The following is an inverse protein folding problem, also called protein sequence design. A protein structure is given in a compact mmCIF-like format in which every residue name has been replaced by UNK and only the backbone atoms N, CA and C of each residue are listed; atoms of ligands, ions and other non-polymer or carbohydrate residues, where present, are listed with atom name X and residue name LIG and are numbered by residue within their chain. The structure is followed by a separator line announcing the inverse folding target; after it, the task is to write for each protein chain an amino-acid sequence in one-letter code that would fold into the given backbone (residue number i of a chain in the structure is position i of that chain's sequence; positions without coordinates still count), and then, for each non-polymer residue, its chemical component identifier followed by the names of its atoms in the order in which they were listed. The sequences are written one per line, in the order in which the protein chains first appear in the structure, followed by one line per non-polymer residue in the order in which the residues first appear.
data_IF_551988001076
#
_entry.id   IF_551988001076
#
_cell.length_a   1.000
_cell.length_b   1.000
_cell.length_c   1.000
_cell.angle_alpha   90.00
_cell.angle_beta   90.00
_cell.angle_gamma   90.00
#
_symmetry.space_group_name_H-M   'P 1'
#
loop_
_entity.id
_entity.type
_entity.pdbx_description
1 polymer ?
#
# COMPACT_ATOMS: atom_id res chain seq x y z
N UNK A 1 -58.68 -11.05 11.54
CA UNK A 1 -58.18 -12.62 11.94
C UNK A 1 -56.92 -12.47 11.78
N UNK A 2 -55.97 -12.61 12.43
CA UNK A 2 -54.41 -12.73 12.37
C UNK A 2 -53.91 -13.88 11.74
N UNK A 3 -52.99 -13.87 10.88
CA UNK A 3 -52.26 -14.84 10.34
C UNK A 3 -50.36 -14.44 10.47
N UNK A 4 -49.93 -14.64 11.20
CA UNK A 4 -48.97 -14.72 11.18
C UNK A 4 -48.21 -15.83 10.49
N UNK A 5 -46.61 -15.31 9.73
CA UNK A 5 -45.68 -15.66 9.38
C UNK A 5 -44.26 -15.20 9.67
N UNK A 6 -43.67 -16.04 10.51
CA UNK A 6 -42.47 -16.03 10.83
C UNK A 6 -41.92 -16.84 9.75
N UNK A 7 -40.18 -16.28 9.59
CA UNK A 7 -39.29 -17.13 8.75
C UNK A 7 -38.07 -16.04 8.75
N UNK A 8 -37.44 -15.89 9.99
CA UNK A 8 -36.12 -15.62 9.74
C UNK A 8 -34.88 -16.89 9.83
N UNK A 9 -34.01 -15.81 8.76
CA UNK A 9 -33.04 -16.30 8.21
C UNK A 9 -31.66 -15.66 8.61
N UNK A 10 -31.34 -16.12 9.44
CA UNK A 10 -30.18 -15.51 9.79
C UNK A 10 -28.98 -16.04 9.09
N UNK A 11 -28.66 -14.97 8.47
CA UNK A 11 -27.47 -14.78 7.61
C UNK A 11 -25.80 -14.17 8.12
N UNK A 12 -25.14 -15.12 8.75
CA UNK A 12 -23.76 -14.17 9.67
C UNK A 12 -23.49 -13.66 8.42
N UNK A 13 -23.00 -12.25 8.91
CA UNK A 13 -22.19 -11.07 7.99
C UNK A 13 -20.77 -11.74 8.04
N UNK A 14 -19.58 -11.47 7.49
CA UNK A 14 -18.13 -11.27 8.19
C UNK A 14 -18.43 -10.16 8.97
N UNK A 15 -17.78 -10.11 10.01
CA UNK A 15 -16.78 -8.93 10.79
C UNK A 15 -15.92 -8.59 10.28
N UNK A 16 -15.85 -7.30 10.23
CA UNK A 16 -14.42 -5.86 9.51
C UNK A 16 -13.42 -6.19 10.66
N UNK A 17 -12.50 -5.81 10.33
CA UNK A 17 -11.12 -5.72 11.22
C UNK A 17 -11.34 -4.55 12.00
N UNK A 18 -12.16 -4.50 12.60
CA UNK A 18 -11.71 -3.40 13.66
C UNK A 18 -12.50 -4.12 15.10
N UNK A 19 -12.42 -5.46 15.59
CA UNK A 19 -12.62 -6.10 17.01
C UNK A 19 -11.30 -6.51 17.46
N UNK A 20 -10.20 -6.72 17.71
CA UNK A 20 -9.59 -7.55 17.92
C UNK A 20 -8.10 -6.55 18.50
N UNK A 21 -8.26 -5.33 19.09
CA UNK A 21 -7.90 -4.49 20.37
C UNK A 21 -8.34 -3.94 21.66
N UNK A 22 -8.89 -4.74 21.98
CA UNK A 22 -9.89 -4.02 23.51
C UNK A 22 -10.03 -4.99 24.49
N UNK A 23 -8.91 -6.00 24.63
CA UNK A 23 -8.82 -6.80 26.36
C UNK A 23 -7.56 -6.77 26.56
N UNK A 24 -7.08 -5.74 26.97
CA UNK A 24 -5.22 -5.67 28.30
C UNK A 24 -5.30 -4.81 28.71
N UNK A 25 -5.89 -4.16 29.08
CA UNK A 25 -6.23 -3.04 30.30
C UNK A 25 -7.10 -2.53 31.30
N UNK A 26 -7.04 -3.36 32.37
CA UNK A 26 -7.53 -3.50 33.23
C UNK A 26 -7.15 -4.09 34.36
N UNK A 27 -5.83 -3.48 35.42
CA UNK A 27 -5.97 -3.27 36.75
C UNK A 27 -4.75 -2.62 37.46
N UNK A 28 -5.38 -1.40 37.53
CA UNK A 28 -4.79 -0.78 39.12
C UNK A 28 -5.12 0.38 38.99
N UNK A 29 -5.98 0.93 39.83
CA UNK A 29 -6.05 2.19 40.68
C UNK A 29 -5.23 1.89 42.34
N UNK A 30 -4.65 3.15 42.46
CA UNK A 30 -4.88 3.74 43.46
C UNK A 30 -4.32 4.63 43.81
N UNK A 31 -4.81 5.84 44.60
CA UNK A 31 -4.16 6.75 45.78
C UNK A 31 -4.05 7.98 44.87
N UNK A 32 -4.21 9.15 44.99
CA UNK A 32 -3.95 10.33 45.08
C UNK A 32 -2.72 10.45 46.16
N UNK A 33 -2.35 11.64 46.35
CA UNK A 33 -2.03 13.28 47.42
C UNK A 33 -0.93 14.21 47.45
N UNK A 34 -1.05 15.09 46.94
CA UNK A 34 -0.86 16.73 47.68
C UNK A 34 0.67 17.36 47.13
N UNK A 35 0.45 18.27 46.48
CA UNK A 35 1.27 19.10 46.66
C UNK A 35 1.02 20.56 47.88
N UNK A 36 1.87 21.21 47.91
CA UNK A 36 3.29 21.96 47.82
C UNK A 36 4.11 22.37 48.80
N UNK A 37 5.54 22.84 49.28
CA UNK A 37 5.56 23.81 50.25
C UNK A 37 7.14 24.60 49.29
N UNK A 38 7.65 25.37 48.89
CA UNK A 38 8.10 27.02 48.90
C UNK A 38 9.14 27.09 50.04
N UNK A 39 10.72 26.95 49.46
CA UNK A 39 11.75 27.65 50.40
C UNK A 39 12.87 28.34 49.22
N UNK A 40 13.49 29.67 49.46
CA UNK A 40 14.61 29.68 48.59
C UNK A 40 16.24 29.89 49.12
N UNK A 41 16.40 31.00 48.28
CA UNK A 41 17.36 31.59 48.52
C UNK A 41 19.16 30.97 47.91
N UNK A 42 19.92 31.71 47.17
CA UNK A 42 21.45 32.69 46.89
C UNK A 42 22.77 31.65 46.42
N UNK A 43 22.66 31.49 45.67
CA UNK A 43 24.08 31.94 45.15
C UNK A 43 25.25 31.94 45.21
N UNK A 44 26.06 31.22 44.53
CA UNK A 44 27.62 31.90 44.09
C UNK A 44 28.74 30.67 43.15
N UNK A 45 28.94 31.37 42.02
CA UNK A 45 29.96 30.65 41.18
C UNK A 45 31.18 29.39 41.59
N UNK A 46 31.37 28.70 40.45
CA UNK A 46 32.49 28.55 39.24
C UNK A 46 32.92 27.25 38.94
N UNK A 47 33.06 27.49 37.83
CA UNK A 47 33.84 26.59 36.50
C UNK A 47 33.75 25.03 37.05
N UNK A 48 33.69 24.49 35.54
CA UNK A 48 33.62 22.85 35.44
C UNK A 48 33.52 22.43 34.44
N UNK A 49 34.59 22.17 32.99
CA UNK A 49 33.83 21.44 32.10
C UNK A 49 33.11 20.03 32.00
N UNK A 50 32.18 19.99 31.83
CA UNK A 50 31.51 18.44 31.05
C UNK A 50 30.66 18.43 30.22
N UNK A 51 31.31 18.10 28.81
CA UNK A 51 30.37 17.99 27.74
C UNK A 51 29.23 16.61 27.86
N UNK A 52 28.46 17.13 28.69
CA UNK A 52 26.81 16.06 29.17
C UNK A 52 26.08 16.13 27.40
N UNK A 53 25.65 15.54 26.97
CA UNK A 53 24.37 14.91 26.27
C UNK A 53 23.14 15.41 26.68
N UNK A 54 22.73 16.23 25.88
CA UNK A 54 21.13 16.58 26.68
C UNK A 54 20.77 14.86 26.59
N UNK A 55 20.00 14.30 27.34
CA UNK A 55 19.37 13.16 27.59
C UNK A 55 18.04 13.36 27.92
N UNK A 56 17.17 14.57 27.58
CA UNK A 56 15.86 15.01 27.95
C UNK A 56 15.09 14.25 27.53
N UNK A 57 14.32 13.42 28.25
CA UNK A 57 12.76 12.28 27.97
C UNK A 57 12.67 12.48 27.18
N UNK A 58 12.57 10.98 26.71
CA UNK A 58 12.15 10.37 25.95
C UNK A 58 10.40 9.58 26.69
N UNK A 59 10.37 9.27 28.35
CA UNK A 59 9.29 9.58 29.07
C UNK A 59 8.46 10.73 29.65
N UNK A 60 8.57 12.13 28.57
CA UNK A 60 7.62 13.06 28.26
C UNK A 60 7.23 13.33 27.39
N UNK A 61 7.05 12.29 25.94
CA UNK A 61 6.36 12.60 24.68
C UNK A 61 5.19 12.16 25.13
N UNK A 62 4.36 13.06 24.77
CA UNK A 62 2.85 12.85 24.43
C UNK A 62 2.42 11.72 23.46
N UNK A 63 0.95 10.73 23.13
CA UNK A 63 1.01 9.94 22.10
C UNK A 63 1.20 10.71 21.01
N UNK A 64 0.53 11.97 20.87
CA UNK A 64 1.16 12.68 19.03
C UNK A 64 2.91 12.32 19.15
N UNK A 65 3.30 13.27 19.97
CA UNK A 65 4.93 13.40 19.96
C UNK A 65 5.50 11.86 19.30
N UNK A 66 4.63 10.74 20.14
CA UNK A 66 5.57 8.91 19.79
C UNK A 66 4.51 8.97 18.43
N UNK A 67 3.83 9.54 18.21
CA UNK A 67 3.44 9.05 16.96
C UNK A 67 4.06 9.30 15.74
N UNK A 68 4.51 10.97 15.82
CA UNK A 68 5.51 11.45 15.00
C UNK A 68 6.44 11.31 15.35
N UNK A 69 7.12 10.44 15.83
CA UNK A 69 8.55 10.20 16.15
C UNK A 69 8.89 8.52 15.72
N UNK A 70 7.38 8.01 15.92
CA UNK A 70 7.71 6.67 15.23
C UNK A 70 7.48 6.91 13.58
N UNK A 71 6.32 7.59 13.26
CA UNK A 71 6.65 7.94 11.62
C UNK A 71 7.76 8.31 11.01
N UNK A 72 8.46 9.15 11.65
CA UNK A 72 9.56 9.89 11.08
C UNK A 72 11.05 8.81 11.13
N UNK A 73 10.71 8.07 12.10
CA UNK A 73 12.13 6.83 12.04
C UNK A 73 11.18 5.69 10.81
N UNK A 74 10.03 5.43 10.64
CA UNK A 74 9.32 4.68 9.83
C UNK A 74 9.98 4.90 8.23
N UNK A 75 9.36 6.38 7.99
CA UNK A 75 10.23 7.57 6.71
C UNK A 75 11.73 7.21 6.93
N UNK A 76 12.63 7.53 7.37
CA UNK A 76 14.08 7.45 7.27
C UNK A 76 14.60 6.24 6.79
N UNK A 77 13.94 5.25 7.66
CA UNK A 77 14.36 3.55 7.47
C UNK A 77 13.77 3.45 5.89
N UNK A 78 12.63 3.92 5.73
CA UNK A 78 11.87 3.82 4.03
C UNK A 78 13.01 4.30 2.79
N UNK A 79 13.45 5.63 3.51
CA UNK A 79 14.15 6.57 2.44
C UNK A 79 15.33 5.90 2.05
N UNK A 80 16.27 4.53 2.98
CA UNK A 80 17.15 4.28 2.55
C UNK A 80 17.05 2.87 1.58
N UNK A 81 15.66 2.71 1.06
CA UNK A 81 14.94 1.92 0.35
C UNK A 81 15.21 2.60 -1.33
N UNK A 82 15.26 1.89 -2.45
CA UNK A 82 14.60 2.43 -3.61
C UNK A 82 13.25 2.65 -4.02
N UNK A 83 12.90 3.88 -4.79
CA UNK A 83 11.41 4.26 -4.46
C UNK A 83 10.86 2.84 -4.94
N UNK A 84 11.68 2.05 -6.30
CA UNK A 84 11.18 0.77 -6.72
C UNK A 84 12.19 0.02 -6.64
N UNK A 85 12.39 -1.19 -6.48
CA UNK A 85 13.41 -1.74 -6.24
C UNK A 85 13.34 -2.82 -7.67
N UNK A 86 14.96 -3.28 -7.90
CA UNK A 86 14.68 -4.78 -8.68
C UNK A 86 14.15 -5.77 -8.36
N UNK A 87 13.50 -6.44 -9.45
CA UNK A 87 13.03 -7.61 -9.37
C UNK A 87 13.81 -8.93 -8.31
N UNK A 88 13.08 -9.29 -7.44
CA UNK A 88 13.90 -10.19 -6.66
C UNK A 88 13.02 -11.88 -6.10
N UNK A 89 13.39 -12.76 -5.89
CA UNK A 89 12.76 -14.12 -5.70
C UNK A 89 12.08 -13.86 -4.67
N UNK A 90 10.89 -14.36 -4.45
CA UNK A 90 9.67 -14.86 -3.08
C UNK A 90 10.67 -15.56 -2.75
N UNK A 91 11.04 -16.34 -2.92
CA UNK A 91 12.52 -16.98 -1.73
C UNK A 91 13.27 -15.58 -0.60
N UNK A 92 13.34 -14.78 -1.09
CA UNK A 92 14.10 -13.85 -0.38
C UNK A 92 12.95 -13.72 0.83
N UNK A 93 11.84 -12.78 0.06
CA UNK A 93 10.46 -12.51 0.86
C UNK A 93 10.15 -13.91 2.38
N UNK A 94 10.39 -15.00 1.44
CA UNK A 94 9.93 -16.12 2.06
C UNK A 94 11.50 -15.68 3.69
N UNK A 95 12.76 -15.53 3.41
CA UNK A 95 13.49 -15.32 4.87
C UNK A 95 13.23 -14.53 5.70
N UNK A 96 12.53 -13.32 4.95
CA UNK A 96 12.22 -12.10 6.01
C UNK A 96 11.40 -12.99 7.15
N UNK A 97 10.39 -13.70 6.68
CA UNK A 97 9.58 -14.25 7.64
C UNK A 97 9.94 -15.45 8.59
N UNK A 98 11.21 -16.19 8.13
CA UNK A 98 12.18 -17.14 9.10
C UNK A 98 13.17 -16.54 9.16
N UNK A 99 13.47 -15.94 10.02
CA UNK A 99 14.95 -15.37 9.78
C UNK A 99 16.02 -16.67 11.33
N UNK A 100 14.97 -17.25 11.64
CA UNK A 100 15.63 -18.22 12.57
C UNK A 100 15.83 -19.83 12.06
N UNK A 101 15.32 -19.77 10.71
CA UNK A 101 15.69 -20.87 9.47
C UNK A 101 17.11 -21.68 9.69
N UNK A 102 18.11 -20.23 9.20
CA UNK A 102 19.29 -20.41 9.14
C UNK A 102 20.28 -20.63 10.20
N UNK A 103 20.09 -20.40 11.46
CA UNK A 103 20.47 -19.94 12.58
C UNK A 103 20.11 -21.77 13.43
N UNK A 104 19.14 -21.97 13.11
CA UNK A 104 18.97 -24.00 13.12
C UNK A 104 19.10 -24.68 12.27
N UNK A 105 20.63 -24.42 12.02
CA UNK A 105 21.22 -25.04 10.37
C UNK A 105 20.47 -26.65 10.24
N UNK A 106 19.61 -26.61 9.69
CA UNK A 106 18.98 -28.13 8.92
C UNK A 106 19.08 -29.15 9.85
N UNK A 107 18.49 -28.78 11.66
CA UNK A 107 19.00 -29.86 12.21
C UNK A 107 17.35 -30.67 12.47
N UNK A 108 18.12 -32.27 12.50
CA UNK A 108 17.62 -33.27 12.61
C UNK A 108 16.44 -33.20 13.98
N UNK A 109 15.93 -32.36 14.19
CA UNK A 109 14.52 -31.64 15.52
C UNK A 109 13.34 -31.92 14.79
N UNK A 110 13.22 -32.02 13.32
CA UNK A 110 11.41 -32.43 13.03
C UNK A 110 10.63 -31.19 13.06
N UNK A 111 11.36 -30.12 13.88
CA UNK A 111 10.07 -28.80 13.59
C UNK A 111 9.68 -28.58 11.84
N UNK A 112 8.69 -28.33 11.82
CA UNK A 112 8.33 -27.77 10.19
C UNK A 112 8.69 -26.65 10.18
N UNK A 113 9.13 -26.35 8.55
CA UNK A 113 9.08 -25.02 8.39
C UNK A 113 8.10 -23.85 8.96
N UNK A 114 7.00 -24.34 8.97
CA UNK A 114 5.78 -23.82 9.59
C UNK A 114 5.67 -23.64 11.05
N UNK A 115 6.80 -23.48 11.78
CA UNK A 115 6.37 -23.17 13.33
C UNK A 115 6.25 -21.32 13.87
N UNK A 116 5.70 -21.49 14.70
CA UNK A 116 6.32 -19.74 15.41
C UNK A 116 4.83 -18.98 14.81
N UNK A 117 5.31 -17.52 14.92
CA UNK A 117 4.26 -16.72 14.66
C UNK A 117 3.63 -16.09 13.30
N UNK A 118 4.79 -16.54 12.16
CA UNK A 118 4.53 -16.30 11.11
C UNK A 118 4.34 -17.99 10.22
N UNK A 119 4.08 -18.75 10.97
CA UNK A 119 3.74 -19.77 10.05
C UNK A 119 2.44 -20.03 8.74
N UNK A 120 1.79 -19.04 9.11
CA UNK A 120 0.57 -18.93 8.10
C UNK A 120 1.24 -17.94 7.05
N UNK A 121 2.11 -17.01 6.95
CA UNK A 121 2.64 -16.05 6.34
C UNK A 121 3.50 -16.87 5.59
N UNK A 122 4.22 -18.03 5.73
CA UNK A 122 4.76 -18.53 5.14
C UNK A 122 4.53 -19.66 4.23
N UNK A 123 3.45 -20.60 5.32
CA UNK A 123 2.62 -21.27 4.07
C UNK A 123 1.99 -20.63 2.88
N UNK A 124 1.41 -19.40 2.84
CA UNK A 124 0.90 -18.54 1.95
C UNK A 124 2.00 -18.10 0.74
N UNK A 125 2.96 -17.72 1.15
CA UNK A 125 4.27 -17.71 0.71
C UNK A 125 4.57 -18.89 -0.17
N UNK A 126 5.28 -19.78 0.10
CA UNK A 126 4.77 -21.06 -0.51
C UNK A 126 3.67 -21.60 -1.53
N UNK A 127 2.67 -21.06 -1.15
CA UNK A 127 1.45 -21.46 -2.09
C UNK A 127 1.61 -20.54 -3.22
N UNK A 128 1.68 -19.17 -2.53
CA UNK A 128 1.96 -18.47 -4.15
C UNK A 128 2.88 -18.86 -5.05
N UNK A 129 3.68 -19.86 -4.48
CA UNK A 129 5.40 -20.08 -5.51
C UNK A 129 4.57 -21.43 -6.54
N UNK A 130 4.28 -22.59 -5.49
CA UNK A 130 3.88 -24.02 -6.10
C UNK A 130 2.53 -23.62 -6.50
N UNK A 131 1.63 -22.93 -6.22
CA UNK A 131 0.17 -23.03 -6.73
C UNK A 131 -0.17 -21.67 -7.51
N UNK A 132 0.55 -20.50 -7.34
CA UNK A 132 0.11 -19.02 -7.80
C UNK A 132 0.64 -18.97 -8.84
N UNK A 133 1.78 -19.37 -9.32
CA UNK A 133 2.38 -19.42 -10.68
C UNK A 133 3.61 -18.41 -10.22
N UNK A 134 3.36 -17.02 -9.13
CA UNK A 134 4.17 -16.07 -8.68
C UNK A 134 5.60 -16.83 -8.19
N UNK A 135 6.79 -16.64 -8.88
CA UNK A 135 8.48 -16.32 -8.69
C UNK A 135 8.65 -15.49 -8.19
N UNK A 136 8.51 -14.59 -8.58
CA UNK A 136 9.16 -12.94 -7.84
C UNK A 136 8.45 -11.76 -7.30
N UNK A 137 8.85 -10.60 -6.61
CA UNK A 137 8.37 -9.73 -6.00
C UNK A 137 9.29 -8.25 -6.53
N UNK A 138 8.26 -7.61 -6.88
CA UNK A 138 8.82 -5.98 -6.85
C UNK A 138 9.22 -5.27 -5.82
N UNK A 139 9.58 -4.93 -5.19
CA UNK A 139 9.41 -4.33 -3.88
C UNK A 139 9.31 -2.65 -4.20
N UNK A 140 8.59 -1.95 -3.61
CA UNK A 140 8.31 -0.43 -3.86
C UNK A 140 8.99 0.23 -1.75
N UNK A 141 9.08 1.18 -1.77
CA UNK A 141 8.98 2.21 -0.88
C UNK A 141 7.71 2.25 0.19
N UNK A 142 7.92 1.87 1.46
CA UNK A 142 6.80 1.98 2.55
C UNK A 142 6.83 3.45 2.63
N UNK A 143 6.62 4.15 2.00
CA UNK A 143 6.05 5.95 1.88
C UNK A 143 4.81 6.32 2.08
N UNK A 144 4.03 5.53 2.12
CA UNK A 144 2.44 6.06 1.68
C UNK A 144 2.29 5.85 0.29
N UNK A 145 3.03 6.18 -0.73
CA UNK A 145 2.67 6.07 -2.08
C UNK A 145 2.98 5.25 -2.99
N UNK A 146 3.20 4.05 -2.06
CA UNK A 146 3.62 2.57 -2.75
C UNK A 146 2.35 1.69 -3.56
N UNK A 147 0.96 2.12 -3.01
CA UNK A 147 -0.25 1.60 -4.37
C UNK A 147 0.29 2.10 -5.66
N UNK A 148 0.13 3.80 -5.57
CA UNK A 148 0.11 4.40 -6.53
C UNK A 148 1.69 3.82 -7.17
N UNK A 149 2.74 3.99 -6.95
CA UNK A 149 4.01 3.78 -7.35
C UNK A 149 3.83 2.17 -8.05
N UNK A 150 3.58 1.22 -7.42
CA UNK A 150 3.51 -0.26 -8.11
C UNK A 150 2.43 -0.57 -9.13
N UNK A 151 0.93 -0.01 -8.77
CA UNK A 151 0.06 0.19 -9.93
C UNK A 151 0.85 0.98 -11.27
N UNK A 152 1.68 2.32 -10.88
CA UNK A 152 2.02 2.96 -12.19
C UNK A 152 3.14 2.09 -13.11
N UNK A 153 4.23 1.60 -12.03
CA UNK A 153 5.23 0.86 -12.82
C UNK A 153 4.58 -0.08 -13.69
N UNK A 154 3.99 -1.07 -12.93
CA UNK A 154 2.88 -1.92 -13.77
C UNK A 154 2.43 -1.86 -15.15
N UNK A 155 1.33 -0.70 -15.14
CA UNK A 155 0.85 -0.27 -15.92
C UNK A 155 2.18 -0.08 -17.30
N UNK A 156 2.80 0.27 -17.14
CA UNK A 156 4.08 0.74 -17.70
C UNK A 156 4.65 -1.02 -18.32
N UNK A 157 4.66 -0.87 -17.78
CA UNK A 157 5.60 -2.95 -18.29
C UNK A 157 4.51 -3.75 -18.82
N UNK A 158 3.32 -3.78 -18.55
CA UNK A 158 2.49 -4.42 -19.14
C UNK A 158 2.18 -3.53 -20.53
N UNK A 159 2.30 -2.23 -21.21
CA UNK A 159 2.61 -1.86 -22.51
C UNK A 159 3.32 -2.35 -22.86
N UNK A 160 4.55 -2.20 -22.76
CA UNK A 160 5.78 -2.67 -22.72
C UNK A 160 6.06 -4.15 -23.51
N UNK A 161 5.23 -5.42 -22.35
CA UNK A 161 5.19 -6.61 -22.67
C UNK A 161 3.98 -6.77 -23.67
N UNK A 162 3.26 -5.85 -24.36
CA UNK A 162 1.76 -6.22 -24.92
C UNK A 162 2.00 -6.89 -26.18
N UNK A 163 1.01 -7.59 -26.76
CA UNK A 163 1.66 -8.29 -28.45
C UNK A 163 1.70 -6.93 -29.53
N UNK A 164 1.05 -5.86 -29.54
CA UNK A 164 1.35 -4.90 -30.42
C UNK A 164 1.10 -3.51 -29.47
N UNK A 165 2.55 -3.36 -29.27
CA UNK A 165 2.94 -2.01 -27.95
C UNK A 165 3.08 -0.72 -28.61
N UNK A 166 2.91 -0.57 -29.82
CA UNK A 166 2.20 0.94 -30.99
C UNK A 166 0.72 1.02 -30.23
N UNK A 167 -0.37 0.05 -30.50
CA UNK A 167 -1.72 -0.12 -29.98
C UNK A 167 -1.35 0.13 -28.40
N UNK A 168 -0.94 -0.49 -28.02
CA UNK A 168 -1.10 -0.30 -26.85
C UNK A 168 -0.71 1.14 -25.79
N UNK A 169 0.08 1.82 -26.17
CA UNK A 169 0.55 3.53 -26.20
C UNK A 169 -0.32 3.86 -26.70
N UNK A 170 -0.57 3.74 -27.79
CA UNK A 170 -1.83 4.94 -28.39
C UNK A 170 -3.22 4.56 -27.42
N UNK A 171 -3.95 3.35 -26.85
CA UNK A 171 -4.72 3.46 -26.69
C UNK A 171 -4.95 3.70 -24.97
N UNK A 172 -3.73 3.50 -24.55
CA UNK A 172 -3.64 4.04 -23.26
C UNK A 172 -3.59 5.84 -23.54
N UNK A 173 -2.79 6.38 -24.10
CA UNK A 173 -2.61 7.38 -24.11
C UNK A 173 -4.14 8.28 -24.21
N UNK A 174 -4.76 8.13 -25.16
CA UNK A 174 -6.32 8.10 -25.70
C UNK A 174 -7.21 8.00 -24.41
N UNK A 175 -6.89 6.93 -23.89
CA UNK A 175 -7.85 6.96 -22.68
C UNK A 175 -7.16 7.60 -21.78
N UNK A 176 -5.53 7.90 -21.30
CA UNK A 176 -5.40 8.51 -20.45
C UNK A 176 -5.88 9.97 -20.55
N UNK A 177 -5.77 10.59 -21.86
CA UNK A 177 -6.34 12.29 -21.86
C UNK A 177 -8.01 12.20 -22.05
N UNK A 178 -8.49 11.27 -22.21
CA UNK A 178 -10.07 11.37 -21.62
C UNK A 178 -10.39 11.25 -20.36
N UNK A 179 -9.78 11.34 -19.23
CA UNK A 179 -9.20 11.05 -18.18
C UNK A 179 -9.55 12.52 -17.68
N UNK A 180 -8.49 13.58 -18.64
CA UNK A 180 -8.31 14.98 -18.61
C UNK A 180 -9.95 15.42 -17.82
N UNK A 181 -10.88 15.97 -18.72
CA UNK A 181 -12.44 16.54 -18.24
C UNK A 181 -12.58 16.13 -16.85
N UNK A 182 -12.53 14.77 -16.28
CA UNK A 182 -12.85 14.60 -15.24
C UNK A 182 -12.22 15.51 -13.60
N UNK A 183 -11.15 15.35 -13.75
CA UNK A 183 -10.00 16.40 -13.07
C UNK A 183 -10.93 18.19 -13.43
N UNK A 184 -10.57 18.15 -14.14
CA UNK A 184 -11.43 19.67 -14.38
C UNK A 184 -13.23 20.02 -13.93
N UNK A 185 -14.00 18.63 -14.14
CA UNK A 185 -15.41 19.21 -13.54
C UNK A 185 -15.34 18.82 -12.03
N UNK A 186 -14.27 18.01 -11.55
CA UNK A 186 -13.75 17.79 -9.79
C UNK A 186 -13.20 19.01 -9.20
N UNK A 187 -12.75 20.13 -10.28
CA UNK A 187 -12.56 21.48 -9.73
C UNK A 187 -11.29 21.86 -9.83
N UNK A 188 -10.49 20.82 -10.48
CA UNK A 188 -8.65 20.93 -10.22
C UNK A 188 -8.66 21.80 -11.48
N UNK A 189 -7.74 22.78 -11.54
CA UNK A 189 -7.12 23.48 -12.73
C UNK A 189 -6.31 22.72 -13.38
N UNK A 190 -6.29 23.00 -14.79
CA UNK A 190 -5.52 22.17 -15.49
C UNK A 190 -4.12 22.80 -15.89
N UNK A 191 -3.46 23.66 -15.07
CA UNK A 191 -2.02 24.24 -15.01
C UNK A 191 -1.53 23.27 -13.26
N UNK A 192 -2.68 22.69 -12.60
CA UNK A 192 -2.27 21.88 -10.91
C UNK A 192 -1.88 20.77 -11.91
N UNK A 193 -2.80 20.18 -12.51
CA UNK A 193 -2.42 18.62 -13.16
C UNK A 193 -1.85 18.26 -14.64
N UNK A 194 -1.51 19.36 -15.74
CA UNK A 194 -1.20 18.94 -16.75
C UNK A 194 0.70 18.60 -16.67
N UNK A 195 1.28 19.32 -15.58
CA UNK A 195 2.76 18.71 -15.15
C UNK A 195 2.59 17.57 -15.17
N UNK A 196 2.19 16.98 -14.40
CA UNK A 196 2.46 15.63 -13.85
C UNK A 196 1.05 14.38 -14.74
N UNK A 197 0.37 14.87 -14.76
CA UNK A 197 -0.05 13.86 -16.45
C UNK A 197 0.70 13.94 -17.63
N UNK A 198 1.30 15.14 -18.06
CA UNK A 198 2.92 15.02 -18.68
C UNK A 198 3.87 14.25 -18.41
N UNK A 199 4.31 14.01 -17.30
CA UNK A 199 5.58 13.28 -16.99
C UNK A 199 5.40 11.86 -16.66
N UNK A 200 3.66 10.85 -17.11
CA UNK A 200 3.42 9.72 -17.53
C UNK A 200 3.14 9.70 -18.66
N UNK A 201 1.95 10.56 -19.44
CA UNK A 201 2.09 10.46 -20.61
C UNK A 201 3.44 10.45 -21.55
N UNK A 202 4.76 11.13 -21.07
CA UNK A 202 5.75 10.47 -21.57
C UNK A 202 6.28 9.75 -21.41
N UNK A 203 6.51 9.31 -20.33
CA UNK A 203 6.72 7.85 -20.09
C UNK A 203 6.16 6.47 -20.76
N UNK A 204 4.62 6.91 -20.90
CA UNK A 204 4.05 5.40 -21.82
C UNK A 204 4.83 6.30 -23.57
N UNK A 205 5.25 6.90 -24.11
CA UNK A 205 5.13 7.76 -24.98
C UNK A 205 6.51 6.83 -25.68
N UNK A 206 7.30 7.01 -24.64
CA UNK A 206 8.57 5.94 -24.69
C UNK A 206 8.94 4.43 -25.00
N UNK A 207 7.72 4.01 -24.79
CA UNK A 207 7.94 2.46 -24.80
C UNK A 207 7.93 1.99 -26.36
N UNK A 208 8.00 3.12 -27.23
CA UNK A 208 7.91 2.97 -28.76
C UNK A 208 8.94 3.99 -29.21
N UNK A 209 9.63 3.31 -30.26
CA UNK A 209 10.77 4.02 -30.67
C UNK A 209 10.24 5.25 -31.47
N UNK A 210 10.87 6.58 -30.97
CA UNK A 210 10.94 7.90 -31.60
C UNK A 210 12.62 8.61 -32.11
N UNK A 211 12.20 8.97 -32.82
CA UNK A 211 13.31 9.80 -33.98
C UNK A 211 14.67 9.57 -33.22
N UNK A 212 15.60 9.29 -32.88
CA UNK A 212 16.60 10.26 -31.83
C UNK A 212 16.58 9.45 -30.58
N UNK A 213 15.67 8.78 -30.30
CA UNK A 213 15.85 8.38 -28.54
C UNK A 213 15.54 6.55 -28.85
N UNK A 214 16.76 5.86 -27.87
CA UNK A 214 15.51 4.68 -27.80
C UNK A 214 14.67 4.40 -26.83
N UNK A 215 14.01 3.09 -27.36
CA UNK A 215 12.66 3.12 -26.67
C UNK A 215 12.86 2.63 -25.10
N UNK A 216 11.78 2.85 -24.34
CA UNK A 216 12.00 2.40 -22.92
C UNK A 216 12.32 0.50 -22.73
N UNK A 217 13.21 0.27 -21.58
CA UNK A 217 13.68 -0.86 -21.43
C UNK A 217 13.62 -1.15 -20.44
N UNK A 218 13.65 -2.42 -19.50
CA UNK A 218 13.13 -2.43 -18.24
C UNK A 218 13.96 -1.63 -17.12
N UNK A 219 14.96 -1.74 -17.23
CA UNK A 219 16.23 -1.32 -17.05
C UNK A 219 15.62 0.62 -16.69
N UNK A 220 15.66 1.14 -17.86
CA UNK A 220 15.58 2.68 -18.06
C UNK A 220 14.01 2.75 -17.12
N UNK A 221 12.85 1.38 -17.08
CA UNK A 221 11.91 2.30 -16.75
C UNK A 221 12.02 2.03 -15.10
N UNK A 222 12.91 1.38 -14.69
CA UNK A 222 12.93 1.24 -13.34
C UNK A 222 14.11 2.40 -12.65
N UNK A 223 14.84 3.08 -13.83
CA UNK A 223 15.69 3.80 -13.21
C UNK A 223 14.81 5.66 -13.22
N UNK A 224 13.74 5.58 -14.37
CA UNK A 224 12.71 6.49 -14.11
C UNK A 224 12.16 6.51 -12.90
N UNK A 225 11.71 5.27 -12.45
CA UNK A 225 10.56 5.49 -11.11
C UNK A 225 11.75 5.14 -10.10
N UNK A 226 12.99 4.78 -10.13
CA UNK A 226 13.73 5.49 -9.16
C UNK A 226 14.04 6.94 -8.58
N UNK A 227 14.01 8.01 -9.65
CA UNK A 227 13.91 9.12 -10.18
C UNK A 227 12.87 9.60 -8.94
N UNK A 228 13.18 10.61 -7.84
CA UNK A 228 11.92 11.43 -7.17
C UNK A 228 11.15 11.94 -8.10
N UNK A 229 11.70 13.26 -8.81
CA UNK A 229 10.79 13.87 -9.58
C UNK A 229 9.71 13.00 -10.26
N UNK A 230 10.64 12.35 -11.37
CA UNK A 230 9.54 11.76 -12.25
C UNK A 230 8.07 10.74 -11.31
N UNK A 231 8.89 10.16 -10.84
CA UNK A 231 8.24 8.86 -10.27
C UNK A 231 6.56 9.52 -9.03
N UNK A 232 7.81 10.69 -8.48
CA UNK A 232 6.48 11.72 -7.50
C UNK A 232 4.87 12.23 -8.67
N UNK A 233 5.95 12.51 -9.34
CA UNK A 233 4.75 13.48 -10.50
C UNK A 233 3.78 12.84 -10.92
N UNK A 234 4.05 10.94 -11.44
CA UNK A 234 3.09 10.42 -11.87
C UNK A 234 2.33 10.20 -10.50
N UNK A 235 2.87 9.37 -9.05
CA UNK A 235 2.16 9.27 -8.52
C UNK A 235 0.69 10.42 -7.76
N UNK A 236 1.39 11.97 -7.89
CA UNK A 236 0.80 12.85 -7.66
C UNK A 236 -0.78 13.22 -8.67
N UNK A 237 -0.06 12.84 -10.24
CA UNK A 237 -1.57 12.76 -11.39
C UNK A 237 -2.44 11.74 -10.68
N UNK A 238 -1.92 10.10 -10.27
CA UNK A 238 -2.87 9.30 -9.86
C UNK A 238 -3.86 9.56 -9.00
N UNK A 239 -3.02 9.97 -7.72
CA UNK A 239 -3.67 10.64 -6.65
C UNK A 239 -4.89 11.34 -7.01
N UNK A 240 -4.82 12.88 -7.86
CA UNK A 240 -5.35 13.53 -8.09
C UNK A 240 -6.54 13.03 -8.99
N UNK A 241 -6.16 11.67 -10.26
CA UNK A 241 -7.23 10.98 -10.93
C UNK A 241 -8.14 10.45 -9.92
N UNK A 242 -7.48 9.56 -8.34
CA UNK A 242 -8.45 9.05 -7.85
C UNK A 242 -9.40 9.83 -7.20
N UNK A 243 -8.86 10.87 -6.81
CA UNK A 243 -9.72 12.07 -5.96
C UNK A 243 -11.08 12.33 -7.01
N UNK A 244 -10.74 12.85 -7.90
CA UNK A 244 -11.98 13.21 -8.96
C UNK A 244 -12.53 12.37 -9.34
N UNK A 245 -12.51 10.73 -9.73
CA UNK A 245 -13.24 9.48 -9.71
C UNK A 245 -13.93 9.52 -8.64
N UNK A 246 -13.43 9.46 -7.06
CA UNK A 246 -14.17 8.94 -6.17
C UNK A 246 -15.65 10.38 -6.03
N UNK A 247 -14.94 11.67 -6.24
CA UNK A 247 -15.57 13.02 -6.31
C UNK A 247 -17.15 12.67 -6.80
N UNK A 248 -17.08 12.30 -8.11
CA UNK A 248 -17.88 12.27 -9.10
C UNK A 248 -18.53 11.37 -9.89
N UNK A 249 -18.08 10.24 -9.63
CA UNK A 249 -18.79 8.38 -9.81
C UNK A 249 -19.68 8.12 -8.79
N UNK A 250 -21.23 8.54 -8.73
CA UNK A 250 -22.09 8.15 -7.98
C UNK A 250 -22.60 7.04 -7.70
N UNK A 251 -22.46 6.34 -9.16
CA UNK A 251 -23.07 4.82 -9.47
C UNK A 251 -22.04 4.17 -8.50
N UNK A 252 -20.96 4.41 -7.91
CA UNK A 252 -20.29 3.59 -7.59
C UNK A 252 -20.61 3.12 -5.80
N UNK A 253 -21.30 4.55 -4.91
CA UNK A 253 -21.42 4.81 -4.01
C UNK A 253 -20.24 4.72 -3.00
N UNK A 254 -19.47 5.35 -3.10
CA UNK A 254 -18.07 5.67 -1.98
C UNK A 254 -18.33 5.90 -0.67
N UNK A 255 -19.70 6.38 -0.07
CA UNK A 255 -20.52 6.91 0.81
C UNK A 255 -19.60 5.73 2.15
N UNK A 256 -20.21 4.35 1.80
CA UNK A 256 -20.03 3.89 3.08
C UNK A 256 -18.89 3.18 3.33
N UNK A 257 -17.94 3.41 2.53
CA UNK A 257 -16.56 3.13 2.58
C UNK A 257 -15.58 3.75 3.07
N UNK A 258 -15.80 5.12 3.08
CA UNK A 258 -15.08 6.55 3.45
C UNK A 258 -14.67 6.69 5.16
N UNK A 259 -13.99 5.62 5.70
CA UNK A 259 -13.47 5.13 6.78
C UNK A 259 -12.35 6.19 7.05
N UNK A 260 -12.55 7.16 8.36
CA UNK A 260 -11.45 7.47 8.79
C UNK A 260 -10.18 6.45 9.38
N UNK A 261 -8.50 6.11 9.37
CA UNK A 261 -8.29 4.90 9.59
C UNK A 261 -7.74 5.34 10.75
N UNK A 262 -7.95 6.83 11.62
CA UNK A 262 -7.28 5.91 12.89
C UNK A 262 -8.78 6.23 13.90
N UNK A 263 -10.03 7.16 13.39
CA UNK A 263 -11.16 6.95 14.25
C UNK A 263 -12.12 5.74 13.97
N UNK A 264 -12.21 5.02 12.57
CA UNK A 264 -12.86 4.32 12.83
C UNK A 264 -14.43 4.67 12.13
N UNK A 265 -14.45 6.38 11.60
CA UNK A 265 -15.28 7.00 12.02
C UNK A 265 -15.89 7.28 10.07
N UNK A 266 -17.16 7.00 9.60
CA UNK A 266 -17.52 7.25 8.54
C UNK A 266 -17.05 9.06 7.85
N UNK A 267 -16.68 9.09 7.22
CA UNK A 267 -16.31 10.62 6.77
C UNK A 267 -16.62 11.11 5.50
N UNK A 268 -17.27 12.73 4.96
CA UNK A 268 -17.60 12.97 3.95
C UNK A 268 -16.88 12.67 2.99
N UNK A 269 -16.73 12.77 1.61
CA UNK A 269 -16.54 12.72 0.57
C UNK A 269 -15.19 13.40 0.25
N UNK A 270 -15.62 14.83 0.56
CA UNK A 270 -14.79 16.01 0.53
C UNK A 270 -13.50 15.94 1.27
N UNK A 271 -13.47 15.67 2.83
CA UNK A 271 -12.61 15.47 3.59
C UNK A 271 -11.61 13.95 3.90
N UNK A 272 -12.90 12.90 3.10
CA UNK A 272 -11.73 12.20 2.64
C UNK A 272 -10.52 11.79 1.46
N UNK A 273 -11.34 12.73 0.68
CA UNK A 273 -10.25 12.97 -1.09
C UNK A 273 -9.03 13.82 -0.69
N UNK A 274 -9.43 14.61 0.15
CA UNK A 274 -8.59 15.94 0.78
C UNK A 274 -7.35 15.66 1.85
N UNK A 275 -7.52 15.13 2.69
CA UNK A 275 -6.81 14.15 3.65
C UNK A 275 -6.18 12.86 3.28
N UNK A 276 -6.68 12.20 2.47
CA UNK A 276 -6.50 10.28 2.49
C UNK A 276 -5.79 10.51 1.20
N UNK A 277 -6.50 11.05 0.06
CA UNK A 277 -6.00 10.57 -1.31
C UNK A 277 -5.22 11.54 -1.89
N UNK A 278 -5.47 13.17 -1.92
CA UNK A 278 -4.51 14.08 -2.87
C UNK A 278 -3.11 14.60 -1.63
N UNK A 279 -3.38 14.63 -0.13
CA UNK A 279 -1.91 14.18 0.42
C UNK A 279 -1.36 12.78 0.59
N UNK A 280 0.04 13.54 -0.27
CA UNK A 280 1.38 12.75 -0.71
C UNK A 280 2.05 11.71 1.02
N UNK A 281 2.10 10.41 0.45
CA UNK A 281 2.70 9.38 1.87
C UNK A 281 1.16 9.29 2.67
N UNK A 282 -0.07 9.35 2.08
CA UNK A 282 -1.28 8.75 2.58
C UNK A 282 -1.57 6.91 1.95
N UNK A 283 -1.71 5.96 2.59
CA UNK A 283 -1.80 4.69 2.49
C UNK A 283 -3.10 4.55 1.76
N UNK A 284 -3.52 3.83 0.80
CA UNK A 284 -4.21 3.56 -0.43
C UNK A 284 -5.23 2.45 0.23
N UNK A 285 -6.29 2.45 0.58
CA UNK A 285 -7.31 0.99 0.44
C UNK A 285 -8.52 1.04 -0.44
N UNK A 286 -9.20 0.25 -0.15
CA UNK A 286 -9.86 -0.53 -1.30
C UNK A 286 -10.80 0.97 -1.84
N UNK A 287 -11.26 1.78 -1.22
CA UNK A 287 -11.90 2.57 -1.79
C UNK A 287 -10.98 3.18 -3.06
N UNK A 288 -9.98 3.98 -2.94
CA UNK A 288 -9.00 4.61 -3.63
C UNK A 288 -7.92 3.64 -4.62
N UNK A 289 -8.32 2.24 -4.54
CA UNK A 289 -8.20 0.88 -5.60
C UNK A 289 -8.99 0.49 -6.49
N UNK A 290 -10.35 0.56 -5.83
CA UNK A 290 -11.49 0.40 -6.57
C UNK A 290 -11.33 1.68 -7.67
N UNK A 291 -11.57 3.19 -6.83
CA UNK A 291 -11.57 4.54 -8.01
C UNK A 291 -10.50 4.14 -8.94
N UNK A 292 -9.13 4.00 -8.65
CA UNK A 292 -8.14 3.92 -9.51
C UNK A 292 -8.02 3.14 -10.79
N UNK A 293 -8.62 1.75 -10.10
CA UNK A 293 -8.87 0.09 -11.44
C UNK A 293 -9.47 0.69 -12.31
N UNK A 294 -11.12 1.68 -11.88
CA UNK A 294 -12.30 2.03 -13.18
C UNK A 294 -12.12 3.20 -13.67
N UNK A 295 -11.15 4.60 -12.88
CA UNK A 295 -10.57 4.95 -13.80
C UNK A 295 -9.56 5.35 -15.13
N UNK A 296 -8.67 4.26 -14.93
CA UNK A 296 -7.68 3.49 -15.38
C UNK A 296 -8.17 2.24 -16.73
N UNK A 297 -9.57 1.86 -16.26
CA UNK A 297 -9.73 0.80 -17.18
C UNK A 297 -8.80 -0.71 -16.77
N UNK A 298 -8.30 -0.78 -15.64
CA UNK A 298 -7.15 -1.31 -15.44
C UNK A 298 -7.61 -2.55 -13.96
N UNK A 299 -7.30 -3.75 -14.64
CA UNK A 299 -8.22 -4.81 -13.83
C UNK A 299 -6.65 -5.03 -12.41
N UNK A 300 -6.87 -4.99 -11.43
CA UNK A 300 -6.61 -5.38 -10.56
C UNK A 300 -6.58 -6.57 -9.25
N UNK A 301 -5.23 -7.21 -9.16
CA UNK A 301 -5.85 -8.17 -7.93
C UNK A 301 -5.22 -8.12 -7.12
N UNK A 302 -5.49 -8.09 -5.62
CA UNK A 302 -4.45 -7.79 -4.40
C UNK A 302 -4.65 -9.12 -3.89
N UNK A 303 -3.14 -9.79 -3.22
CA UNK A 303 -2.99 -10.95 -2.36
C UNK A 303 -2.72 -10.17 -0.99
N UNK A 304 -3.72 -11.02 -0.49
CA UNK A 304 -3.56 -10.59 1.05
C UNK A 304 -2.41 -11.20 2.25
N UNK A 305 -1.26 -11.07 2.33
CA UNK A 305 -0.28 -11.69 3.05
C UNK A 305 -0.77 -11.47 4.47
N UNK A 306 -1.49 -11.98 5.07
CA UNK A 306 -1.32 -11.64 6.74
C UNK A 306 -1.13 -13.48 6.84
N UNK A 307 -1.35 -13.23 8.66
CA UNK A 307 -1.31 -14.21 9.08
C UNK A 307 -2.48 -15.05 9.63
N UNK A 308 -3.91 -14.60 8.98
CA UNK A 308 -5.10 -15.04 8.82
C UNK A 308 -4.54 -16.79 8.83
N UNK A 309 -5.93 -17.57 9.66
CA UNK A 309 -5.87 -18.68 9.62
C UNK A 309 -6.78 -19.59 8.38
N UNK A 310 -6.41 -20.49 7.99
CA UNK A 310 -7.01 -21.21 6.76
C UNK A 310 -6.51 -22.83 6.84
N UNK A 311 -7.64 -23.38 5.98
CA UNK A 311 -7.37 -25.25 5.89
C UNK A 311 -6.23 -25.16 4.98
N UNK A 312 -4.70 -25.54 5.28
CA UNK A 312 -3.83 -25.85 4.75
C UNK A 312 -3.82 -27.00 3.74
N UNK A 313 -3.73 -27.11 2.49
CA UNK A 313 -3.73 -28.12 1.50
C UNK A 313 -2.71 -29.18 2.13
N UNK A 314 -2.83 -30.47 1.52
CA UNK A 314 -2.19 -31.59 1.35
C UNK A 314 -0.43 -31.66 1.98
N UNK A 315 0.17 -30.55 0.90
CA UNK A 315 1.31 -30.12 0.59
C UNK A 315 1.82 -29.31 1.81
N UNK A 316 0.79 -29.15 2.72
CA UNK A 316 1.13 -27.99 3.72
C UNK A 316 0.90 -26.22 3.42
N UNK A 317 0.76 -26.02 2.09
CA UNK A 317 0.30 -24.69 1.80
C UNK A 317 -0.73 -23.95 2.20
N UNK A 318 -0.75 -22.85 2.17
CA UNK A 318 -2.32 -22.38 2.47
C UNK A 318 -2.33 -21.51 1.31
N UNK A 319 -3.16 -21.29 0.96
CA UNK A 319 -4.23 -20.24 -0.03
C UNK A 319 -4.47 -18.87 0.22
N UNK A 320 -3.97 -18.32 -0.62
CA UNK A 320 -3.87 -16.49 -0.23
C UNK A 320 -4.85 -15.94 -0.83
N UNK A 321 -5.69 -15.32 0.05
CA UNK A 321 -6.69 -14.37 -0.45
C UNK A 321 -7.13 -13.35 -1.77
N UNK A 322 -7.45 -13.82 -2.84
CA UNK A 322 -6.97 -12.08 -3.64
C UNK A 322 -8.38 -11.46 -3.84
N UNK A 323 -8.44 -10.16 -3.49
CA UNK A 323 -9.14 -9.29 -3.72
C UNK A 323 -9.19 -8.98 -5.59
N UNK A 324 -10.36 -8.86 -6.07
CA UNK A 324 -10.61 -8.55 -8.04
C UNK A 324 -11.29 -6.78 -7.75
N UNK A 325 -10.25 -6.16 -8.13
CA UNK A 325 -10.56 -4.46 -8.99
C UNK A 325 -10.92 -4.82 -10.02
N UNK A 326 -12.23 -5.10 -10.88
CA UNK A 326 -12.22 -4.79 -12.50
C UNK A 326 -13.74 -3.81 -12.42
N UNK A 327 -13.41 -3.60 -14.12
CA UNK A 327 -14.28 -2.92 -14.97
C UNK A 327 -15.56 -3.68 -15.36
N UNK A 328 -16.99 -3.84 -14.96
CA UNK A 328 -17.53 -4.30 -16.06
C UNK A 328 -17.11 -4.53 -17.34
N UNK A 329 -16.65 -5.81 -17.98
CA UNK A 329 -16.42 -5.94 -19.85
C UNK A 329 -14.94 -5.82 -19.51
N UNK A 330 -14.00 -5.43 -18.67
CA UNK A 330 -12.56 -5.68 -18.55
C UNK A 330 -11.99 -7.36 -18.46
N UNK A 331 -13.54 -8.20 -18.80
CA UNK A 331 -12.57 -9.99 -19.07
C UNK A 331 -12.71 -10.05 -19.61
N UNK A 332 -12.95 -9.30 -21.06
CA UNK A 332 -12.98 -9.56 -22.63
C UNK A 332 -11.56 -9.17 -23.09
N UNK A 333 -10.56 -8.11 -22.84
CA UNK A 333 -9.62 -7.85 -23.39
C UNK A 333 -8.33 -8.55 -23.41
N UNK A 334 -8.45 -9.82 -22.87
CA UNK A 334 -7.71 -10.87 -22.16
C UNK A 334 -6.20 -10.12 -21.90
N UNK A 335 -6.17 -9.19 -21.43
CA UNK A 335 -5.00 -8.74 -20.63
C UNK A 335 -5.13 -9.04 -19.35
N UNK A 336 -3.81 -9.64 -19.07
CA UNK A 336 -3.48 -9.99 -17.64
C UNK A 336 -3.43 -9.34 -16.46
N UNK A 337 -4.43 -9.26 -15.41
CA UNK A 337 -4.36 -8.04 -14.04
C UNK A 337 -2.83 -7.44 -14.07
N UNK A 338 -2.77 -6.31 -12.95
CA UNK A 338 -1.81 -5.98 -12.30
C UNK A 338 -2.03 -6.57 -11.18
N UNK A 339 -0.82 -7.96 -10.66
CA UNK A 339 -1.09 -8.05 -9.64
C UNK A 339 -0.41 -7.90 -8.18
N UNK A 340 -0.59 -7.39 -7.10
CA UNK A 340 -0.35 -6.45 -6.16
C UNK A 340 -0.10 -7.69 -4.63
N UNK A 341 0.46 -7.41 -4.34
CA UNK A 341 1.04 -7.96 -2.61
C UNK A 341 1.15 -7.06 -1.35
N UNK A 342 -0.41 -7.11 -0.88
CA UNK A 342 -0.91 -6.68 0.21
C UNK A 342 0.02 -7.48 1.61
N UNK A 343 0.90 -6.39 1.96
CA UNK A 343 1.12 -6.72 3.71
C UNK A 343 0.85 -5.22 4.47
N UNK A 344 0.42 -5.76 5.78
CA UNK A 344 -0.17 -5.15 6.73
C UNK A 344 0.94 -3.45 6.60
N UNK A 345 -0.19 -2.43 5.83
CA UNK A 345 0.11 -0.96 5.77
C UNK A 345 1.29 -0.96 3.98
N UNK A 346 1.22 -1.78 3.07
CA UNK A 346 2.43 -1.66 2.38
C UNK A 346 1.48 -2.54 0.83
N UNK A 347 2.43 -2.17 -0.19
CA UNK A 347 2.09 -2.63 -1.29
C UNK A 347 3.49 -2.93 -2.36
N UNK A 348 3.35 -4.12 -2.38
CA UNK A 348 4.92 -4.32 -3.17
C UNK A 348 4.18 -4.62 -4.92
N UNK A 349 4.40 -5.29 -5.99
CA UNK A 349 4.22 -6.06 -7.12
C UNK A 349 4.44 -7.72 -7.41
N UNK A 350 3.87 -8.78 -7.37
CA UNK A 350 4.35 -10.09 -7.67
C UNK A 350 4.25 -10.20 -9.13
N UNK A 351 5.32 -10.99 -9.48
CA UNK A 351 5.85 -11.16 -10.70
C UNK A 351 6.05 -12.94 -11.08
N UNK A 352 5.68 -12.86 -12.54
CA UNK A 352 5.55 -14.72 -12.63
C UNK A 352 7.01 -14.99 -12.97
N UNK A 353 7.94 -14.41 -12.76
CA UNK A 353 8.88 -14.37 -13.67
C UNK A 353 10.24 -13.57 -13.26
N UNK A 354 11.65 -14.22 -13.21
CA UNK A 354 12.51 -13.22 -12.50
C UNK A 354 13.20 -12.72 -13.48
N UNK A 355 12.88 -12.14 -14.31
CA UNK A 355 13.14 -11.37 -16.01
C UNK A 355 12.24 -11.29 -17.07
N UNK A 356 12.38 -10.02 -16.96
CA UNK A 356 11.39 -9.43 -18.44
C UNK A 356 12.15 -8.80 -19.39
#
# INVERSE_FOLDING_TARGET
MVQTASGGNNQERPLGVAAAVAAEAADNADAATTAPTVGGSTRSESIGESRATESHDLQSLSDEDIFALTQNIKNEEASRRPLVSPISPLSELRLEFSPFADVIGATDSGLSDYEGPNANVLRKIDWLRKHGGWQAIRRTRGDGDCFYRSLAFAYVEKIMTAPEPGLAVATSLSHLESTLPLLERAGFQKIVFEDFYEAFAELIQQVVPTPGKLPLTNESLLEQFQNPEISNSIVVFLRLLTSAYIRLSPEDDFTPFLIHPDTGEIIDVRTFVETFVEATGREADHPQIMALSRALRVRIEVAYLDNSNGTPLEDGTLPIDFVKFSTEGSEEDGMKPVVLLYRPGHYDTLEEKLDS
#
